data_IF_824811351967
#
_entry.id   IF_824811351967
#
_cell.length_a   1.000
_cell.length_b   1.000
_cell.length_c   1.000
_cell.angle_alpha   90.00
_cell.angle_beta   90.00
_cell.angle_gamma   90.00
#
_symmetry.space_group_name_H-M   'P 1'
#
loop_
_entity.id
_entity.type
_entity.pdbx_description
1 polymer ?
#
# COMPACT_ATOMS: atom_id res chain seq x y z
N UNK A 1 0.77 -0.87 -6.46
CA UNK A 1 0.22 -1.07 -4.85
C UNK A 1 0.23 0.09 -3.58
N UNK A 2 -0.58 0.58 -3.15
CA UNK A 2 -0.75 1.25 -2.00
C UNK A 2 -0.83 0.05 -0.55
N UNK A 3 -0.37 0.16 0.27
CA UNK A 3 -0.20 -0.99 1.05
C UNK A 3 -1.54 -0.97 2.78
N UNK A 4 -1.53 -0.94 3.46
CA UNK A 4 -1.86 -1.03 4.49
C UNK A 4 -3.47 0.35 4.72
N UNK A 5 -4.20 0.60 5.38
CA UNK A 5 -5.53 1.42 5.22
C UNK A 5 -4.81 3.04 5.04
N UNK A 6 -3.89 3.34 5.90
CA UNK A 6 -3.35 4.61 5.97
C UNK A 6 -2.76 5.55 4.46
N UNK A 7 -2.35 4.09 3.83
CA UNK A 7 -1.75 4.13 2.14
C UNK A 7 -2.34 4.70 1.65
N UNK A 8 -3.55 3.91 1.60
CA UNK A 8 -4.37 3.93 0.58
C UNK A 8 -5.01 4.77 0.64
N UNK A 9 -5.22 5.66 1.68
CA UNK A 9 -6.23 6.71 1.99
C UNK A 9 -5.23 8.16 1.42
N UNK A 10 -3.93 8.17 1.84
CA UNK A 10 -3.41 9.31 1.30
C UNK A 10 -2.61 9.44 0.07
N UNK A 11 -2.76 7.93 -0.74
CA UNK A 11 -2.23 8.28 -2.12
C UNK A 11 -4.00 8.65 -3.25
N UNK A 12 -5.33 8.16 -2.13
CA UNK A 12 -6.65 8.99 -2.75
C UNK A 12 -6.39 10.17 -2.60
N UNK A 13 -5.75 10.84 -1.68
CA UNK A 13 -6.06 13.09 -1.37
C UNK A 13 -5.12 12.75 -2.00
N UNK A 14 -4.04 12.65 -1.93
CA UNK A 14 -2.90 13.04 -2.99
C UNK A 14 -3.44 13.11 -4.74
N UNK A 15 -3.63 12.07 -5.22
CA UNK A 15 -3.66 11.42 -6.62
C UNK A 15 -5.05 11.79 -7.12
N UNK A 16 -6.49 11.63 -6.39
CA UNK A 16 -7.41 11.89 -6.60
C UNK A 16 -8.33 13.43 -6.41
N UNK A 17 -7.73 14.11 -5.21
CA UNK A 17 -7.98 15.33 -4.75
C UNK A 17 -6.82 16.46 -4.95
N UNK A 18 -5.95 16.10 -5.01
CA UNK A 18 -4.98 16.63 -5.47
C UNK A 18 -4.04 18.02 -4.36
N UNK A 19 -4.80 17.22 -3.46
CA UNK A 19 -4.16 17.66 -1.94
C UNK A 19 -3.05 17.29 -1.33
N UNK A 20 -2.03 18.14 -1.06
CA UNK A 20 -0.83 18.15 -0.85
C UNK A 20 -0.55 16.88 0.78
N UNK A 21 0.03 16.15 0.31
CA UNK A 21 0.08 14.39 1.42
C UNK A 21 0.75 13.67 1.72
N UNK A 22 1.65 13.61 2.64
CA UNK A 22 2.86 12.22 2.96
C UNK A 22 2.69 11.87 3.66
N UNK A 23 3.66 10.56 3.77
CA UNK A 23 3.97 9.29 4.51
C UNK A 23 5.15 9.39 5.68
N UNK A 24 4.91 9.34 7.10
CA UNK A 24 5.80 9.23 7.97
C UNK A 24 5.53 7.44 8.40
N UNK A 25 6.49 6.98 8.18
CA UNK A 25 6.79 5.68 8.64
C UNK A 25 7.84 4.85 7.86
N UNK A 26 8.04 3.34 8.04
CA UNK A 26 9.15 2.48 7.46
C UNK A 26 9.22 1.63 6.40
N UNK A 27 9.74 1.75 5.45
CA UNK A 27 9.77 0.27 4.70
C UNK A 27 10.72 -0.94 4.69
N UNK A 28 11.08 -1.94 4.33
CA UNK A 28 12.14 -2.62 4.26
C UNK A 28 12.73 -2.19 3.01
N UNK A 29 14.57 -2.54 3.07
CA UNK A 29 15.48 -2.57 1.74
C UNK A 29 14.77 -3.49 0.91
N UNK A 30 13.63 -4.18 0.43
CA UNK A 30 13.64 -5.08 -0.59
C UNK A 30 12.67 -4.64 -1.38
N UNK A 31 12.27 -5.77 -2.51
CA UNK A 31 12.33 -4.99 -3.75
C UNK A 31 10.84 -4.38 -3.69
N UNK A 32 9.75 -5.42 -2.86
CA UNK A 32 8.17 -4.75 -1.93
C UNK A 32 8.80 -3.34 -1.81
N UNK A 33 9.63 -3.11 -0.81
CA UNK A 33 9.31 -1.67 -0.50
C UNK A 33 10.01 -0.37 -1.45
N UNK A 34 10.68 -1.17 -2.52
CA UNK A 34 11.01 -0.12 -3.92
C UNK A 34 9.37 0.01 -4.47
N UNK A 35 8.80 -1.07 -4.70
CA UNK A 35 7.77 -0.97 -5.65
C UNK A 35 6.83 -0.22 -4.55
N UNK A 36 6.89 -0.50 -3.13
CA UNK A 36 5.87 0.86 -2.55
C UNK A 36 6.28 2.15 -2.52
N UNK A 37 7.34 2.40 -2.59
CA UNK A 37 7.85 3.91 -2.60
C UNK A 37 7.90 4.38 -4.41
N UNK A 38 7.90 3.53 -5.15
CA UNK A 38 7.55 3.80 -6.91
C UNK A 38 6.13 3.91 -7.19
N UNK A 39 5.22 3.16 -6.18
CA UNK A 39 3.82 3.55 -6.22
C UNK A 39 3.51 4.98 -5.52
N UNK A 40 4.06 5.01 -4.38
CA UNK A 40 3.84 6.48 -3.50
C UNK A 40 4.27 7.55 -4.31
N UNK A 41 5.41 8.02 -5.15
CA UNK A 41 6.24 8.97 -5.54
C UNK A 41 5.67 9.32 -6.90
N UNK A 42 4.81 8.02 -7.69
CA UNK A 42 4.21 8.36 -8.65
C UNK A 42 2.70 8.89 -8.92
N UNK A 43 2.13 9.10 -7.58
CA UNK A 43 0.82 9.29 -7.08
C UNK A 43 0.95 10.46 -6.11
N UNK A 44 2.14 11.38 -6.41
CA UNK A 44 2.22 12.49 -6.06
C UNK A 44 2.63 12.65 -4.37
N UNK A 45 2.83 12.05 -3.80
CA UNK A 45 2.97 11.73 -2.35
C UNK A 45 4.16 12.06 -1.81
N UNK A 46 4.19 12.85 -0.61
CA UNK A 46 5.61 13.03 -0.18
C UNK A 46 6.22 12.02 0.81
N UNK A 47 7.33 11.75 0.29
CA UNK A 47 7.94 10.59 1.08
C UNK A 47 9.26 10.97 1.87
N UNK A 48 9.84 12.66 1.88
CA UNK A 48 11.11 12.84 2.52
C UNK A 48 11.05 11.92 3.96
N UNK A 49 9.94 11.77 4.73
CA UNK A 49 9.85 11.44 5.99
C UNK A 49 9.78 9.60 6.20
N UNK A 50 9.76 9.24 4.87
CA UNK A 50 9.96 7.71 4.94
C UNK A 50 11.05 7.72 5.11
N UNK A 51 11.33 6.27 6.13
CA UNK A 51 12.85 5.86 6.33
C UNK A 51 12.84 4.50 6.06
N UNK A 52 13.70 3.99 5.48
CA UNK A 52 14.44 2.50 4.85
C UNK A 52 14.65 1.98 6.34
N UNK A 53 14.62 0.63 6.22
CA UNK A 53 14.97 -0.12 7.39
C UNK A 53 15.84 -1.14 6.75
N UNK A 54 16.98 -2.11 7.23
CA UNK A 54 16.93 -3.00 6.91
C UNK A 54 15.97 -4.49 7.41
N UNK A 55 15.48 -5.28 6.64
CA UNK A 55 15.02 -6.30 6.86
C UNK A 55 13.89 -6.09 5.67
N UNK A 56 12.66 -6.90 5.79
CA UNK A 56 11.21 -6.77 4.92
C UNK A 56 10.23 -5.98 4.92
N UNK A 57 9.73 -5.55 4.11
CA UNK A 57 8.59 -4.37 4.07
C UNK A 57 7.68 -5.77 4.74
N UNK A 58 6.68 -4.78 4.93
CA UNK A 58 5.38 -5.46 5.91
C UNK A 58 4.47 -5.58 4.70
N UNK A 59 4.26 -7.07 4.58
CA UNK A 59 3.32 -7.48 3.81
C UNK A 59 1.55 -8.06 4.10
N UNK A 60 0.54 -7.72 3.23
CA UNK A 60 -0.34 -8.27 3.47
C UNK A 60 -0.90 -9.16 2.43
N UNK A 61 -1.55 -10.43 2.40
CA UNK A 61 -1.88 -11.41 1.47
C UNK A 61 -3.73 -11.25 1.79
N UNK A 62 -4.31 -10.90 0.65
CA UNK A 62 -5.62 -10.60 0.65
C UNK A 62 -6.01 -11.87 -0.86
N UNK A 63 -7.12 -13.00 -0.22
CA UNK A 63 -7.25 -14.28 -0.76
C UNK A 63 -8.92 -13.98 -1.17
N UNK A 64 -8.78 -13.59 -2.48
CA UNK A 64 -10.45 -13.47 -2.99
C UNK A 64 -10.97 -14.85 -3.76
N UNK A 65 -11.80 -15.69 -3.19
CA UNK A 65 -12.84 -16.05 -3.65
C UNK A 65 -13.87 -15.90 -4.20
N UNK A 66 -14.71 -16.92 -4.89
CA UNK A 66 -15.49 -16.56 -5.68
C UNK A 66 -17.08 -16.89 -4.48
N UNK A 67 -17.50 -15.70 -4.71
CA UNK A 67 -19.18 -16.50 -3.71
C UNK A 67 -19.88 -17.41 -4.32
N UNK A 68 -19.50 -17.73 -5.36
CA UNK A 68 -20.28 -19.05 -5.57
C UNK A 68 -19.73 -20.52 -5.76
N UNK A 69 -18.71 -20.65 -5.02
CA UNK A 69 -17.42 -21.48 -4.03
C UNK A 69 -18.28 -21.68 -2.77
N UNK A 70 -18.60 -21.00 -2.57
CA UNK A 70 -19.15 -20.78 -0.79
C UNK A 70 -20.16 -21.16 -0.70
N UNK A 71 -21.07 -20.73 -1.38
CA UNK A 71 -22.48 -20.85 -1.39
C UNK A 71 -22.88 -22.77 -1.77
N UNK A 72 -22.19 -23.05 -2.53
CA UNK A 72 -21.85 -24.77 -2.90
C UNK A 72 -21.83 -25.51 -1.57
N UNK A 73 -20.99 -24.86 -0.19
CA UNK A 73 -20.76 -25.81 0.18
C UNK A 73 -21.68 -25.67 1.77
N UNK A 74 -22.41 -24.69 1.70
CA UNK A 74 -24.05 -24.90 2.69
C UNK A 74 -25.16 -25.65 1.99
N UNK A 75 -24.99 -26.19 1.30
CA UNK A 75 -26.34 -27.26 0.59
C UNK A 75 -26.06 -28.48 0.84
#
# INVERSE_FOLDING_TARGET
MAGGSVANTIRGLSSGFGISSGIIGACGDDEQGQLFVNNMSSNGVDLSRLRKKKGHTAQVVVILTPLLFILRRKS
#
